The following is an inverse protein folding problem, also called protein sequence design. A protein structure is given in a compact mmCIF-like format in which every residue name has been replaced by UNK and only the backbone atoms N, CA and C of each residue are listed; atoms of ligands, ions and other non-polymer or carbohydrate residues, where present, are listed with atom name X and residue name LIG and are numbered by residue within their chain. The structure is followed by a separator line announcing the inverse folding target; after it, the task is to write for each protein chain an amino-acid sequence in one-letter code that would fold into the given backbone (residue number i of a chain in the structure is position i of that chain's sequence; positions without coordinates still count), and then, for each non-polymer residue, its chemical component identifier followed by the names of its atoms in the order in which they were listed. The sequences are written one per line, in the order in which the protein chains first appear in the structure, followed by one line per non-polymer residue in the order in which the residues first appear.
data_IF_096250778630
#
_entry.id   IF_096250778630
#
_cell.length_a   1.000
_cell.length_b   1.000
_cell.length_c   1.000
_cell.angle_alpha   90.00
_cell.angle_beta   90.00
_cell.angle_gamma   90.00
#
_symmetry.space_group_name_H-M   'P 1'
#
loop_
_entity.id
_entity.type
_entity.pdbx_description
1 polymer ?
#
# COMPACT_ATOMS: atom_id res chain seq x y z
N UNK A 1 7.50 11.55 14.28
CA UNK A 1 5.75 11.52 14.57
C UNK A 1 5.16 10.11 15.56
N UNK A 2 5.14 9.66 14.43
CA UNK A 2 4.09 8.44 15.22
C UNK A 2 4.67 7.48 16.58
N UNK A 3 6.04 7.19 16.36
CA UNK A 3 6.55 6.60 17.57
C UNK A 3 6.22 7.28 18.77
N UNK A 4 6.08 8.63 18.79
CA UNK A 4 5.83 9.17 19.83
C UNK A 4 4.22 9.49 20.01
N UNK A 5 3.63 9.26 19.23
CA UNK A 5 2.00 9.05 19.81
C UNK A 5 1.63 7.78 20.41
N UNK A 6 0.64 8.45 21.73
CA UNK A 6 0.18 7.13 22.45
C UNK A 6 -0.65 6.26 21.21
N UNK A 7 -1.01 4.72 21.39
CA UNK A 7 -2.14 3.95 21.18
C UNK A 7 -3.43 4.64 21.14
N UNK A 8 -4.05 5.49 21.62
CA UNK A 8 -5.31 6.06 21.54
C UNK A 8 -5.31 7.52 20.88
N UNK A 9 -4.88 8.07 20.76
CA UNK A 9 -4.22 9.51 19.71
C UNK A 9 -4.34 8.59 18.23
N UNK A 10 -3.52 7.40 18.03
CA UNK A 10 -3.47 6.72 16.74
C UNK A 10 -5.00 6.45 16.73
N UNK A 11 -5.92 5.45 17.95
CA UNK A 11 -6.97 5.00 17.25
C UNK A 11 -7.89 6.53 17.35
N UNK A 12 -7.61 7.49 17.75
CA UNK A 12 -8.52 8.69 17.32
C UNK A 12 -8.42 9.71 16.19
N UNK A 13 -7.05 9.26 15.68
CA UNK A 13 -7.02 9.53 14.16
C UNK A 13 -7.46 8.83 13.10
N UNK A 14 -7.25 7.70 13.58
CA UNK A 14 -7.74 6.57 12.23
C UNK A 14 -9.43 6.64 12.42
N UNK A 15 -10.48 6.93 13.41
CA UNK A 15 -11.56 7.22 13.54
C UNK A 15 -12.62 8.20 13.01
N UNK A 16 -11.17 9.39 13.56
CA UNK A 16 -11.70 10.41 12.78
C UNK A 16 -11.87 10.95 11.22
N UNK A 17 -10.94 9.94 10.46
CA UNK A 17 -10.15 9.95 9.58
C UNK A 17 -11.55 8.84 8.46
N UNK A 18 -11.70 7.82 9.25
CA UNK A 18 -12.94 6.79 8.69
C UNK A 18 -13.97 7.39 8.45
N UNK A 19 -14.19 8.30 9.48
CA UNK A 19 -15.59 8.75 9.85
C UNK A 19 -15.36 9.57 8.63
N UNK A 20 -14.82 10.74 8.69
CA UNK A 20 -14.61 11.79 7.20
C UNK A 20 -14.58 10.93 5.84
N UNK A 21 -14.08 9.89 5.38
CA UNK A 21 -14.37 8.83 4.36
C UNK A 21 -15.90 8.32 4.11
N UNK A 22 -16.24 7.83 5.14
CA UNK A 22 -17.76 7.44 5.62
C UNK A 22 -18.81 8.36 4.93
N UNK A 23 -18.85 9.50 5.44
CA UNK A 23 -19.38 10.84 4.82
C UNK A 23 -19.56 11.04 3.86
N UNK A 24 -18.41 10.41 2.95
CA UNK A 24 -18.36 10.05 1.28
C UNK A 24 -18.24 9.21 0.85
N UNK A 25 -19.37 8.37 1.42
CA UNK A 25 -19.31 6.78 0.89
C UNK A 25 -18.54 6.32 1.08
N UNK A 26 -17.64 6.12 1.01
CA UNK A 26 -16.15 5.24 1.27
C UNK A 26 -16.43 4.10 2.85
N UNK A 27 -17.19 3.09 2.50
CA UNK A 27 -17.42 2.12 3.82
C UNK A 27 -16.75 1.17 4.08
N UNK A 28 -15.67 0.86 3.13
CA UNK A 28 -14.73 0.09 3.27
C UNK A 28 -13.00 0.75 2.73
N UNK A 29 -12.11 0.60 3.87
CA UNK A 29 -11.01 1.21 4.41
C UNK A 29 -9.74 0.80 4.36
N UNK A 30 -8.54 0.20 3.98
CA UNK A 30 -7.17 -0.14 4.14
C UNK A 30 -6.95 0.98 4.87
N UNK A 31 -6.14 0.78 6.02
CA UNK A 31 -5.33 1.06 7.21
C UNK A 31 -3.67 0.73 6.78
N UNK A 32 -2.98 1.44 6.94
CA UNK A 32 -1.33 0.30 6.71
C UNK A 32 -0.61 1.18 7.82
N UNK A 33 0.23 0.21 8.52
CA UNK A 33 1.25 0.44 9.26
C UNK A 33 1.84 0.26 8.68
N UNK A 34 3.52 0.50 9.05
CA UNK A 34 5.07 1.06 8.51
C UNK A 34 5.39 2.54 8.55
N UNK A 35 5.22 3.19 9.54
CA UNK A 35 5.81 4.05 10.18
C UNK A 35 6.49 3.96 11.48
N UNK A 36 5.96 2.85 12.45
CA UNK A 36 6.45 2.25 13.57
C UNK A 36 7.89 2.05 13.24
N UNK A 37 8.74 1.45 12.30
CA UNK A 37 9.64 0.42 11.99
C UNK A 37 10.58 -0.50 13.35
N UNK A 38 10.15 -0.78 14.02
CA UNK A 38 10.23 -1.57 15.12
C UNK A 38 9.30 -2.44 15.04
N UNK A 39 9.43 -3.63 16.23
CA UNK A 39 8.82 -4.79 16.30
C UNK A 39 7.09 -3.78 17.53
N UNK A 40 7.59 -3.28 18.62
CA UNK A 40 6.70 -2.81 19.06
C UNK A 40 5.95 -1.58 18.59
N UNK A 41 6.10 -0.91 17.98
CA UNK A 41 5.63 0.34 17.46
C UNK A 41 4.85 -0.16 16.27
N UNK A 42 5.21 -0.80 15.16
CA UNK A 42 4.33 -1.57 14.21
C UNK A 42 3.30 -2.06 15.07
N UNK A 43 3.37 -3.36 16.25
CA UNK A 43 2.59 -3.67 16.94
C UNK A 43 1.19 -2.84 17.68
N UNK A 44 1.92 -1.38 18.21
CA UNK A 44 1.01 -0.47 18.79
C UNK A 44 0.19 -0.26 17.14
N UNK A 45 0.67 -0.16 16.05
CA UNK A 45 -0.24 0.81 14.94
C UNK A 45 -1.57 -0.45 14.94
N UNK A 46 -0.99 -1.78 14.52
CA UNK A 46 -1.78 -2.55 13.77
C UNK A 46 -3.05 -2.60 15.07
N UNK A 47 -2.45 -2.95 16.26
CA UNK A 47 -3.54 -2.84 17.77
C UNK A 47 -4.33 -1.67 17.58
N UNK A 48 -3.82 -0.33 17.31
CA UNK A 48 -4.64 0.78 17.45
C UNK A 48 -5.76 0.61 15.82
N UNK A 49 -5.32 0.39 14.71
CA UNK A 49 -6.37 -0.14 13.75
C UNK A 49 -7.45 -0.57 14.10
N UNK A 50 -6.76 -2.14 14.71
CA UNK A 50 -8.04 -3.38 15.42
C UNK A 50 -8.55 -2.46 16.39
N UNK A 51 -8.61 -1.50 17.15
CA UNK A 51 -9.40 -0.88 18.16
C UNK A 51 -10.14 0.19 17.66
N UNK A 52 -10.13 0.61 16.71
CA UNK A 52 -10.24 1.90 15.51
C UNK A 52 -11.53 1.21 14.74
N UNK A 53 -11.39 0.23 14.29
CA UNK A 53 -12.45 -0.95 13.48
C UNK A 53 -13.54 -0.91 14.82
N UNK A 54 -13.58 -1.03 16.07
CA UNK A 54 -14.33 -1.34 16.72
C UNK A 54 -15.45 -0.10 17.00
N UNK A 55 -14.81 1.17 16.59
CA UNK A 55 -14.98 2.56 16.89
C UNK A 55 -16.00 3.25 16.06
N UNK A 56 -15.83 2.78 14.45
CA UNK A 56 -16.31 3.47 13.41
C UNK A 56 -17.52 2.29 12.75
N UNK A 57 -18.20 2.81 12.01
CA UNK A 57 -19.46 1.81 10.76
C UNK A 57 -18.76 1.72 10.01
N UNK A 58 -17.22 1.85 9.48
CA UNK A 58 -16.77 1.49 8.32
C UNK A 58 -15.86 0.48 8.71
N UNK A 59 -15.50 -0.32 7.52
CA UNK A 59 -15.08 -1.20 7.48
C UNK A 59 -13.29 -1.55 7.70
N UNK A 60 -12.90 -1.30 8.53
CA UNK A 60 -11.01 -1.28 8.01
C UNK A 60 -10.30 -2.70 8.56
N UNK A 61 -9.91 -2.74 7.19
CA UNK A 61 -8.87 -3.78 6.40
C UNK A 61 -7.12 -3.54 6.74
N UNK A 62 -6.92 -3.85 7.42
CA UNK A 62 -5.50 -3.24 8.38
C UNK A 62 -4.47 -4.24 7.63
N UNK A 63 -3.60 -3.60 7.35
CA UNK A 63 -2.29 -4.08 6.59
C UNK A 63 -0.81 -4.02 6.98
N UNK A 64 0.03 -5.11 7.14
CA UNK A 64 1.25 -4.38 7.90
C UNK A 64 2.21 -3.81 6.90
N UNK A 65 2.98 -2.93 6.74
CA UNK A 65 3.38 -2.00 5.87
C UNK A 65 4.90 -2.35 6.53
N UNK A 66 5.44 -3.30 7.76
CA UNK A 66 6.85 -3.26 8.18
C UNK A 66 7.52 -2.63 7.59
N UNK A 67 7.45 -3.24 6.39
CA UNK A 67 8.85 -3.55 4.98
C UNK A 67 8.48 -2.14 4.45
N UNK A 68 8.08 -0.66 4.69
CA UNK A 68 8.57 0.61 3.98
C UNK A 68 9.28 0.93 4.12
N UNK A 69 10.46 1.06 4.93
CA UNK A 69 11.94 1.93 4.63
C UNK A 69 12.69 1.15 5.40
N UNK A 70 14.00 1.21 5.34
CA UNK A 70 15.15 0.84 6.05
C UNK A 70 15.10 1.95 7.48
N UNK A 71 15.22 1.27 8.80
CA UNK A 71 15.41 2.10 9.84
C UNK A 71 16.75 2.56 10.05
N UNK A 72 16.55 3.47 10.81
CA UNK A 72 18.05 4.27 10.74
C UNK A 72 19.19 3.63 11.40
N UNK A 73 18.63 2.42 12.62
CA UNK A 73 19.09 1.67 13.35
C UNK A 73 19.54 0.17 12.47
N UNK A 74 19.10 0.19 11.35
CA UNK A 74 19.38 -0.88 10.07
C UNK A 74 19.81 -0.13 8.60
N UNK A 75 20.59 1.26 9.13
CA UNK A 75 21.39 1.43 7.67
C UNK A 75 22.26 0.71 7.15
N UNK A 76 22.17 0.49 6.09
CA UNK A 76 23.17 -0.72 5.48
C UNK A 76 23.11 -1.88 5.93
N UNK A 77 22.42 -2.58 6.70
CA UNK A 77 21.64 -3.72 7.04
C UNK A 77 20.60 -3.91 6.23
N UNK A 78 19.68 -4.09 5.39
CA UNK A 78 17.98 -4.21 5.12
C UNK A 78 17.93 -5.32 5.41
N UNK A 79 19.16 -6.57 5.23
CA UNK A 79 18.70 -7.86 5.65
C UNK A 79 18.43 -8.12 6.86
N UNK A 80 19.14 -7.27 8.15
CA UNK A 80 19.28 -7.77 9.35
C UNK A 80 17.43 -7.34 9.89
N UNK A 81 16.94 -6.26 9.01
CA UNK A 81 15.72 -5.82 9.32
C UNK A 81 15.05 -6.44 8.61
N UNK A 82 14.77 -6.79 7.64
CA UNK A 82 14.13 -8.40 6.79
C UNK A 82 13.75 -9.39 7.71
N UNK A 83 15.19 -9.66 8.29
CA UNK A 83 14.92 -10.68 8.80
C UNK A 83 14.53 -10.93 10.52
N UNK A 84 14.55 -9.66 11.08
CA UNK A 84 13.89 -9.08 12.44
C UNK A 84 12.37 -8.98 12.16
N UNK A 85 11.96 -8.59 11.03
CA UNK A 85 10.48 -8.71 11.11
C UNK A 85 9.77 -9.37 10.65
N UNK A 86 10.96 -10.44 9.91
CA UNK A 86 9.89 -11.93 9.55
C UNK A 86 9.94 -12.88 10.11
N UNK A 87 10.89 -12.99 11.39
CA UNK A 87 11.14 -13.93 12.25
C UNK A 87 10.06 -13.64 13.97
N UNK A 88 10.12 -12.35 14.14
CA UNK A 88 9.65 -11.67 15.55
C UNK A 88 8.46 -11.07 15.01
N UNK A 89 7.60 -10.17 13.84
CA UNK A 89 6.68 -9.57 13.92
C UNK A 89 5.74 -10.42 13.09
N UNK A 90 6.04 -10.97 12.21
CA UNK A 90 4.77 -11.56 11.39
C UNK A 90 4.48 -12.93 12.20
N UNK A 91 4.68 -13.71 12.68
CA UNK A 91 4.21 -14.73 13.67
C UNK A 91 2.95 -14.36 14.57
N UNK A 92 3.55 -13.28 15.23
CA UNK A 92 2.62 -12.42 16.01
C UNK A 92 1.68 -11.85 15.48
N UNK A 93 2.07 -10.99 14.76
CA UNK A 93 0.83 -10.49 13.63
C UNK A 93 0.06 -11.23 13.27
N UNK A 94 0.12 -12.76 12.75
CA UNK A 94 -0.69 -13.74 12.45
C UNK A 94 -1.47 -14.25 13.81
N UNK A 95 -0.66 -14.42 14.93
CA UNK A 95 -1.54 -14.82 16.02
C UNK A 95 -2.28 -14.40 16.71
N UNK A 96 -2.13 -12.98 16.91
CA UNK A 96 -3.05 -11.75 17.49
C UNK A 96 -3.94 -11.61 16.39
N UNK A 97 -4.00 -11.91 15.15
CA UNK A 97 -4.93 -11.31 14.00
C UNK A 97 -5.28 -10.24 13.73
N UNK A 98 -3.75 -9.55 13.92
CA UNK A 98 -4.08 -8.02 13.90
C UNK A 98 -4.15 -7.41 12.13
N UNK A 99 -3.52 -8.52 11.47
CA UNK A 99 -3.63 -7.82 9.81
C UNK A 99 -3.97 -9.39 9.26
N UNK A 100 -4.57 -9.58 8.11
CA UNK A 100 -5.03 -10.34 7.00
C UNK A 100 -3.57 -10.01 5.87
N UNK A 101 -3.30 -9.29 5.41
CA UNK A 101 -2.29 -8.17 4.55
C UNK A 101 -1.07 -8.19 4.88
N UNK A 102 -0.02 -8.24 4.30
CA UNK A 102 1.29 -7.78 4.04
C UNK A 102 1.40 -6.62 3.31
N UNK A 103 2.25 -5.73 3.23
CA UNK A 103 3.14 -4.52 1.94
C UNK A 103 4.54 -4.91 2.38
N UNK A 104 5.25 -4.17 1.38
CA UNK A 104 6.69 -3.73 1.11
C UNK A 104 6.56 -2.98 0.04
N UNK A 105 7.51 -2.06 0.26
CA UNK A 105 7.97 -0.32 -0.92
C UNK A 105 9.39 -1.08 -1.58
N UNK A 106 9.20 -1.89 -2.48
CA UNK A 106 10.19 -2.22 -3.51
C UNK A 106 10.38 -1.23 -4.68
N UNK A 107 11.48 -0.67 -4.13
CA UNK A 107 12.41 0.69 -4.92
C UNK A 107 13.66 0.75 -4.83
N UNK A 108 14.32 1.38 -5.47
CA UNK A 108 15.69 2.02 -5.34
C UNK A 108 16.21 2.65 -4.45
N UNK A 109 17.03 2.12 -3.16
CA UNK A 109 17.24 2.53 -2.07
C UNK A 109 16.44 1.87 -0.85
N UNK A 110 15.33 1.77 -1.01
CA UNK A 110 14.61 0.52 0.13
C UNK A 110 14.74 -1.04 -0.54
N UNK A 111 13.78 -1.54 -0.60
CA UNK A 111 13.84 -2.71 -0.68
C UNK A 111 13.91 -3.32 -2.32
N UNK A 112 14.94 -4.32 -2.09
CA UNK A 112 14.63 -5.18 -3.41
C UNK A 112 13.87 -6.10 -3.63
N UNK A 113 13.73 -7.10 -4.70
CA UNK A 113 13.24 -8.38 -4.91
C UNK A 113 13.76 -9.67 -4.46
N UNK A 114 15.22 -9.60 -4.01
CA UNK A 114 16.33 -10.34 -3.24
C UNK A 114 16.13 -9.89 -2.09
N UNK A 115 15.90 -8.64 -1.45
CA UNK A 115 16.23 -8.51 -0.02
C UNK A 115 14.49 -8.86 0.89
N UNK A 116 13.79 -8.84 -0.13
CA UNK A 116 12.41 -9.12 0.63
C UNK A 116 12.06 -10.08 0.37
N UNK A 117 12.41 -11.35 -0.23
CA UNK A 117 11.99 -12.45 -0.72
C UNK A 117 11.92 -13.73 0.62
N UNK A 118 13.04 -13.29 1.70
CA UNK A 118 12.35 -14.09 3.08
C UNK A 118 11.46 -13.27 3.40
N UNK A 119 10.83 -12.27 3.35
CA UNK A 119 9.62 -11.71 4.31
C UNK A 119 8.18 -12.18 3.37
N UNK A 120 8.57 -12.25 2.44
CA UNK A 120 7.25 -12.70 1.52
C UNK A 120 6.90 -14.24 1.64
N UNK A 121 8.09 -15.24 1.40
CA UNK A 121 7.95 -16.13 1.38
C UNK A 121 7.64 -16.67 2.81
N UNK A 122 7.66 -16.24 3.76
CA UNK A 122 7.16 -16.50 4.97
C UNK A 122 5.37 -15.75 5.11
N UNK A 123 5.09 -14.83 4.70
CA UNK A 123 4.00 -14.05 4.64
C UNK A 123 3.38 -14.97 3.78
N UNK A 124 3.35 -16.07 2.87
CA UNK A 124 2.59 -16.58 1.68
C UNK A 124 2.55 -18.36 2.60
N UNK A 125 3.91 -18.47 3.17
CA UNK A 125 3.62 -19.44 4.33
C UNK A 125 2.70 -19.44 5.72
N UNK A 126 2.63 -17.98 5.83
CA UNK A 126 1.60 -17.46 7.39
C UNK A 126 -0.05 -17.72 6.28
N UNK A 127 0.15 -17.56 4.97
CA UNK A 127 -1.47 -17.32 4.33
C UNK A 127 -1.42 -15.74 4.79
N UNK A 128 -0.58 -14.59 4.67
CA UNK A 128 -1.05 -13.63 4.21
C UNK A 128 -1.51 -13.29 3.19
N UNK A 129 -2.68 -12.58 2.36
CA UNK A 129 -2.32 -11.66 0.99
C UNK A 129 -1.28 -10.49 1.22
N UNK A 130 -0.77 -10.63 -0.52
CA UNK A 130 0.48 -9.94 -0.19
C UNK A 130 -0.13 -8.51 -0.77
N UNK A 131 0.64 -7.09 -0.39
CA UNK A 131 0.27 -6.09 -1.77
C UNK A 131 1.59 -5.67 -1.72
N UNK A 132 2.22 -4.60 -2.57
CA UNK A 132 3.14 -4.57 -3.05
C UNK A 132 3.09 -2.59 -3.75
N UNK A 133 4.22 -1.83 -2.85
CA UNK A 133 4.55 -0.45 -3.19
C UNK A 133 5.17 -0.55 -4.61
N UNK A 134 4.49 -0.76 -5.55
CA UNK A 134 5.76 -1.41 -6.84
C UNK A 134 6.15 0.27 -7.68
N UNK A 135 7.02 0.53 -8.70
CA UNK A 135 7.43 0.86 -9.51
C UNK A 135 6.74 2.37 -9.59
N UNK A 136 7.03 3.05 -8.61
CA UNK A 136 6.76 4.17 -8.28
C UNK A 136 7.77 5.37 -8.75
N UNK A 137 8.95 4.94 -8.62
CA UNK A 137 10.43 5.58 -9.10
C UNK A 137 10.97 4.75 -10.23
N UNK A 138 11.09 3.84 -9.99
CA UNK A 138 11.70 2.65 -10.72
C UNK A 138 11.44 1.32 -11.28
N UNK A 139 11.38 0.89 -12.34
CA UNK A 139 10.34 -0.86 -12.13
C UNK A 139 11.36 -1.90 -11.65
N UNK A 140 10.45 -2.89 -11.08
CA UNK A 140 10.82 -3.90 -10.60
C UNK A 140 9.89 -4.49 -9.47
N UNK A 141 9.12 -3.59 -8.84
CA UNK A 141 7.79 -3.69 -7.61
C UNK A 141 6.91 -4.90 -8.41
N UNK A 142 6.52 -4.31 -9.75
CA UNK A 142 5.74 -4.87 -10.73
C UNK A 142 5.48 -6.75 -10.63
N UNK A 143 7.09 -6.75 -10.94
CA UNK A 143 7.51 -7.95 -10.86
C UNK A 143 7.40 -8.82 -10.04
N UNK A 144 7.89 -8.21 -8.84
CA UNK A 144 7.71 -8.82 -7.83
C UNK A 144 5.94 -9.30 -7.21
N UNK A 145 4.98 -8.22 -7.28
CA UNK A 145 3.90 -8.55 -7.61
C UNK A 145 3.61 -9.61 -7.86
N UNK A 146 3.68 -9.75 -9.15
CA UNK A 146 3.58 -10.85 -9.83
C UNK A 146 3.93 -12.40 -9.49
N UNK A 147 5.70 -12.03 -9.24
CA UNK A 147 5.89 -13.34 -8.45
C UNK A 147 5.02 -13.89 -7.52
N UNK A 148 4.90 -13.03 -6.75
CA UNK A 148 3.74 -13.67 -5.18
C UNK A 148 2.79 -13.41 -5.70
N UNK A 149 1.82 -13.35 -6.45
CA UNK A 149 0.33 -13.20 -6.88
C UNK A 149 -0.03 -12.50 -6.13
N UNK A 150 0.14 -10.89 -5.75
CA UNK A 150 0.20 -9.74 -5.04
C UNK A 150 -1.43 -9.74 -5.26
N UNK A 151 -2.25 -9.15 -4.23
CA UNK A 151 -3.65 -8.95 -4.79
C UNK A 151 -3.82 -7.89 -5.23
N UNK A 152 -2.86 -6.81 -4.96
CA UNK A 152 -2.64 -5.68 -5.59
C UNK A 152 -1.34 -5.05 -5.87
N UNK A 153 -0.78 -4.02 -6.74
CA UNK A 153 0.26 -4.01 -7.27
C UNK A 153 -0.25 -2.13 -7.39
N UNK A 154 0.39 -1.11 -6.12
CA UNK A 154 -0.22 0.00 -5.66
C UNK A 154 1.00 1.07 -6.62
N UNK A 155 1.03 2.35 -6.74
CA UNK A 155 1.43 3.29 -7.45
C UNK A 155 1.77 3.30 -8.76
N UNK A 156 2.53 2.31 -9.25
CA UNK A 156 3.01 2.20 -10.75
C UNK A 156 3.13 3.58 -11.71
N UNK A 157 3.39 4.43 -11.16
CA UNK A 157 3.78 5.79 -12.06
C UNK A 157 5.07 5.66 -13.28
N UNK A 158 6.34 4.73 -12.37
CA UNK A 158 7.14 4.25 -13.49
C UNK A 158 6.80 3.05 -14.20
N UNK A 159 6.00 2.38 -14.27
CA UNK A 159 5.82 0.95 -14.87
C UNK A 159 5.93 1.73 -16.18
N UNK A 160 6.22 0.39 -17.30
CA UNK A 160 6.27 0.82 -18.47
C UNK A 160 4.93 -0.14 -19.31
N UNK A 161 5.47 0.00 -20.64
CA UNK A 161 4.39 -0.88 -21.06
C UNK A 161 4.38 -2.55 -21.15
N UNK A 162 5.73 -2.69 -20.57
CA UNK A 162 6.00 -4.11 -20.55
C UNK A 162 5.02 -4.73 -18.64
N UNK A 163 5.63 -3.46 -17.94
CA UNK A 163 5.03 -3.94 -16.60
C UNK A 163 3.33 -3.94 -16.77
N UNK A 164 2.85 -3.12 -17.71
CA UNK A 164 1.44 -2.65 -17.51
C UNK A 164 0.92 -4.27 -18.00
N UNK A 165 1.51 -4.48 -19.23
CA UNK A 165 1.20 -5.79 -20.39
C UNK A 165 1.20 -6.77 -19.25
N UNK A 166 1.96 -6.85 -18.63
CA UNK A 166 1.78 -8.38 -17.69
C UNK A 166 1.06 -8.31 -16.29
N UNK A 167 1.11 -6.88 -15.98
CA UNK A 167 0.10 -6.39 -14.73
C UNK A 167 -1.56 -7.01 -15.37
N UNK A 168 -1.81 -6.36 -16.60
CA UNK A 168 -3.36 -6.75 -17.34
C UNK A 168 -3.00 -8.41 -17.58
N UNK A 169 -2.50 -9.09 -17.69
CA UNK A 169 -2.75 -10.24 -17.68
C UNK A 169 -2.64 -11.32 -16.56
N UNK A 170 -2.56 -10.67 -15.58
CA UNK A 170 -3.24 -11.25 -14.21
C UNK A 170 -3.82 -11.03 -12.97
N UNK A 171 -3.99 -11.62 -12.03
CA UNK A 171 -5.16 -11.79 -10.90
C UNK A 171 -5.10 -9.97 -10.69
N UNK A 172 -3.62 -9.64 -10.19
CA UNK A 172 -3.16 -8.57 -9.25
C UNK A 172 -3.62 -7.15 -10.19
N UNK A 173 -4.38 -6.64 -8.66
CA UNK A 173 -5.22 -5.21 -9.04
C UNK A 173 -3.97 -4.25 -9.11
N UNK A 174 -4.19 -3.25 -10.21
CA UNK A 174 -3.02 -2.24 -10.26
C UNK A 174 -3.80 -0.77 -10.19
N UNK A 175 -3.34 -0.24 -9.11
CA UNK A 175 -3.70 0.79 -7.93
C UNK A 175 -2.90 1.93 -8.39
N UNK A 176 -3.88 2.94 -8.69
CA UNK A 176 -3.25 4.18 -9.10
C UNK A 176 -3.46 4.93 -7.72
N UNK A 177 -2.32 5.71 -7.61
CA UNK A 177 -2.54 6.91 -6.66
C UNK A 177 -2.64 8.04 -6.82
N UNK A 178 -3.23 8.88 -7.71
CA UNK A 178 -3.00 10.11 -8.37
C UNK A 178 -2.69 11.17 -7.43
N UNK A 179 -3.15 11.04 -6.16
CA UNK A 179 -2.51 12.33 -5.11
C UNK A 179 -1.62 12.29 -4.91
N UNK A 180 -0.75 10.71 -4.22
CA UNK A 180 0.55 10.85 -4.57
C UNK A 180 1.94 11.39 -5.88
N UNK A 181 1.40 10.77 -6.63
CA UNK A 181 1.86 11.58 -8.35
C UNK A 181 2.03 13.06 -8.46
N UNK A 182 0.97 13.75 -8.14
CA UNK A 182 0.53 15.19 -7.81
C UNK A 182 1.83 15.68 -6.42
N UNK A 183 1.42 15.14 -5.43
CA UNK A 183 2.18 15.83 -4.37
C UNK A 183 4.05 15.09 -4.71
N UNK A 184 3.90 14.30 -5.40
CA UNK A 184 5.48 14.24 -5.79
C UNK A 184 6.34 14.69 -7.14
N UNK A 185 5.21 15.41 -7.84
CA UNK A 185 5.76 16.05 -9.11
C UNK A 185 5.90 14.46 -9.93
N UNK A 186 5.09 13.73 -9.67
CA UNK A 186 5.79 12.39 -10.49
C UNK A 186 4.87 12.06 -12.21
N UNK A 187 5.05 11.31 -12.75
CA UNK A 187 4.12 10.69 -13.88
C UNK A 187 2.76 10.26 -13.07
N UNK A 188 1.74 10.10 -13.58
CA UNK A 188 0.67 9.37 -13.28
C UNK A 188 0.99 8.21 -13.78
N UNK A 189 -0.16 7.02 -13.12
CA UNK A 189 -0.17 5.38 -13.18
C UNK A 189 0.01 5.45 -14.71
N UNK A 190 0.15 4.84 -15.85
CA UNK A 190 -0.84 4.56 -17.41
C UNK A 190 -1.47 3.86 -17.05
N UNK A 191 -3.14 4.20 -16.50
CA UNK A 191 -4.14 3.77 -15.86
C UNK A 191 -5.09 3.31 -17.25
N UNK A 192 -5.23 3.99 -18.38
CA UNK A 192 -5.61 4.04 -19.92
C UNK A 192 -4.98 2.84 -20.52
N UNK A 193 -3.76 2.65 -20.41
CA UNK A 193 -3.10 1.59 -21.22
C UNK A 193 -3.20 0.10 -20.40
N UNK A 194 -3.42 0.42 -18.94
CA UNK A 194 -4.05 -1.02 -18.40
C UNK A 194 -4.98 -1.23 -18.69
N UNK A 195 -6.35 -0.37 -18.76
CA UNK A 195 -7.80 -0.55 -19.36
C UNK A 195 -7.58 -0.94 -20.61
N UNK A 196 -7.21 -0.45 -21.54
CA UNK A 196 -7.18 -0.94 -23.02
C UNK A 196 -6.15 -2.22 -23.30
N UNK A 197 -5.37 -2.95 -22.11
CA UNK A 197 -5.42 -4.12 -22.28
C UNK A 197 -6.25 -5.37 -21.37
N UNK A 198 -7.45 -4.48 -20.93
CA UNK A 198 -8.15 -5.10 -19.70
C UNK A 198 -7.63 -5.68 -18.58
N UNK A 199 -6.95 -5.18 -18.19
CA UNK A 199 -6.29 -5.05 -16.66
C UNK A 199 -7.02 -4.31 -15.93
N UNK A 200 -7.16 -4.40 -14.51
CA UNK A 200 -7.92 -4.49 -13.52
C UNK A 200 -7.39 -2.97 -12.84
N UNK A 201 -8.28 -1.99 -12.35
CA UNK A 201 -7.38 -0.92 -12.26
C UNK A 201 -8.67 -0.40 -10.71
N UNK A 202 -7.70 -0.02 -9.85
CA UNK A 202 -8.34 0.48 -8.71
C UNK A 202 -7.99 1.85 -8.29
N UNK A 203 -8.47 2.84 -7.61
CA UNK A 203 -8.27 4.26 -7.11
C UNK A 203 -7.95 4.10 -5.99
N UNK A 204 -7.08 4.68 -5.08
CA UNK A 204 -6.88 4.59 -3.83
C UNK A 204 -6.06 6.47 -3.85
N UNK A 205 -6.87 6.60 -2.18
CA UNK A 205 -5.77 8.06 -2.18
C UNK A 205 -5.09 8.31 -1.46
N UNK A 206 -4.39 7.26 -1.02
CA UNK A 206 -2.62 7.04 -0.61
C UNK A 206 -3.13 7.72 1.07
N UNK A 207 -3.61 9.45 1.17
CA UNK A 207 -3.47 9.54 2.26
C UNK A 207 -2.66 9.88 2.88
N UNK A 208 -1.74 9.86 2.43
CA UNK A 208 -0.26 9.55 3.63
C UNK A 208 0.25 11.32 3.46
N UNK A 209 0.88 12.35 5.02
CA UNK A 209 0.76 13.44 5.08
C UNK A 209 2.28 13.55 4.20
N UNK A 210 2.93 12.27 4.07
CA UNK A 210 4.29 12.86 2.78
C UNK A 210 4.25 13.18 1.20
N UNK A 211 3.45 12.68 0.57
CA UNK A 211 2.93 12.22 -0.73
C UNK A 211 1.58 12.83 -0.73
N UNK A 212 0.64 12.62 -0.39
CA UNK A 212 -0.67 12.57 -0.79
C UNK A 212 -1.55 13.45 0.46
N UNK A 213 -1.65 14.60 1.15
CA UNK A 213 -1.98 14.62 2.13
C UNK A 213 -3.43 14.67 1.84
N UNK A 214 -4.09 14.99 0.79
CA UNK A 214 -5.53 14.74 0.18
C UNK A 214 -6.03 13.33 0.50
N UNK A 215 -7.66 13.72 1.15
CA UNK A 215 -7.82 12.29 1.21
C UNK A 215 -9.31 11.67 0.85
N UNK A 216 -9.43 13.08 -0.85
CA UNK A 216 -10.73 13.04 -1.53
C UNK A 216 -10.53 12.13 -2.66
N UNK A 217 -11.00 11.09 -2.50
CA UNK A 217 -11.42 10.19 -3.37
C UNK A 217 -11.72 10.54 -5.01
N UNK A 218 -12.61 11.12 -4.85
CA UNK A 218 -13.69 11.93 -5.92
C UNK A 218 -12.60 12.53 -6.58
N UNK A 219 -12.14 13.50 -6.18
CA UNK A 219 -11.58 14.66 -6.37
C UNK A 219 -10.19 13.98 -7.44
N UNK A 220 -9.65 12.85 -6.69
CA UNK A 220 -8.49 11.93 -7.32
C UNK A 220 -8.58 10.96 -8.52
N UNK A 221 -10.16 10.55 -8.32
CA UNK A 221 -10.50 9.78 -9.83
C UNK A 221 -10.73 10.90 -11.16
N UNK A 222 -11.15 11.99 -10.53
CA UNK A 222 -11.40 13.18 -11.57
C UNK A 222 -10.35 13.72 -12.33
N UNK A 223 -9.38 14.17 -11.54
CA UNK A 223 -8.10 14.39 -11.89
C UNK A 223 -7.08 13.11 -12.60
N UNK A 224 -7.17 11.83 -12.11
CA UNK A 224 -6.72 10.77 -13.41
C UNK A 224 -6.95 10.57 -14.75
N UNK A 225 -8.68 10.94 -14.39
CA UNK A 225 -9.63 10.83 -15.70
C UNK A 225 -9.28 11.90 -16.65
N UNK A 226 -8.87 12.94 -16.33
CA UNK A 226 -8.59 14.29 -17.04
C UNK A 226 -7.43 13.86 -17.74
N UNK A 227 -6.13 13.34 -16.93
CA UNK A 227 -4.98 13.40 -17.65
C UNK A 227 -4.83 11.92 -18.33
N UNK A 228 -5.29 10.97 -18.15
CA UNK A 228 -5.43 9.55 -18.85
C UNK A 228 -6.69 9.42 -20.02
N UNK A 229 -6.96 10.62 -20.81
CA UNK A 229 -7.67 11.44 -21.60
C UNK A 229 -8.30 10.21 -22.28
N UNK A 230 -9.74 10.02 -22.27
CA UNK A 230 -10.17 8.54 -22.71
C UNK A 230 -10.13 8.94 -24.30
N UNK A 231 -9.26 7.81 -25.54
CA UNK A 231 -9.59 7.90 -26.85
C UNK A 231 -11.47 7.53 -27.07
N UNK A 232 -12.00 8.51 -27.23
CA UNK A 232 -12.72 8.61 -27.70
C UNK A 232 -14.31 7.48 -27.47
N UNK A 233 -14.33 6.99 -26.20
CA UNK A 233 -15.36 6.12 -25.64
C UNK A 233 -15.20 6.73 -24.15
N UNK A 234 -16.36 8.08 -24.18
CA UNK A 234 -16.85 7.97 -22.76
C UNK A 234 -17.76 7.11 -22.34
N UNK A 235 -17.13 5.88 -21.69
CA UNK A 235 -18.08 4.78 -20.83
C UNK A 235 -17.35 3.79 -20.79
N UNK A 236 -16.45 3.81 -20.15
CA UNK A 236 -15.16 2.52 -19.73
C UNK A 236 -14.49 3.31 -18.33
N UNK A 237 -14.79 3.86 -17.55
CA UNK A 237 -14.34 3.71 -16.18
C UNK A 237 -14.90 2.69 -15.36
#
# INVERSE_FOLDING_TARGET
ETRKATQEQLVEDIVKRANLLLQKGITTIEVKSGYGLSIDEELKMLHAIKTANTKTEATLIATCLAAHTIPREYKGNPEGYIQLITEELLPVVKEEKLANRVDAFIEKGSFTAKTIKPYFDKAQALRFDITVHADQFTTGGSAVALEYQAVSADHLEASTTAEIQMLAKSNTVATALPGASIGLGCAFTPARELLDHNGTLAIASDWNPGSAPMGDLLTQAAILGTFQKPSGNIGKW
#
